data_IF_127910882495
#
_entry.id   IF_127910882495
#
_cell.length_a   1.000
_cell.length_b   1.000
_cell.length_c   1.000
_cell.angle_alpha   90.00
_cell.angle_beta   90.00
_cell.angle_gamma   90.00
#
_symmetry.space_group_name_H-M   'P 1'
#
loop_
_entity.id
_entity.type
_entity.pdbx_description
1 polymer ?
#
# COMPACT_ATOMS: atom_id res chain seq x y z
N UNK A 1 10.37 14.41 -15.27
CA UNK A 1 9.21 13.73 -14.96
C UNK A 1 8.55 15.06 -15.13
N UNK A 2 7.06 14.98 -15.19
CA UNK A 2 6.14 16.21 -15.11
C UNK A 2 5.96 16.86 -16.61
N UNK A 3 6.55 16.23 -17.87
CA UNK A 3 6.09 16.96 -18.70
C UNK A 3 4.82 16.34 -19.34
N UNK A 4 3.76 17.60 -19.96
CA UNK A 4 2.59 17.51 -20.76
C UNK A 4 2.21 17.06 -21.96
N UNK A 5 1.65 15.52 -22.39
CA UNK A 5 1.86 15.32 -23.77
C UNK A 5 0.64 14.93 -23.86
N UNK A 6 0.00 15.46 -25.52
CA UNK A 6 -1.25 15.27 -25.73
C UNK A 6 -1.32 14.16 -26.27
N UNK A 7 -2.33 13.35 -26.48
CA UNK A 7 -2.83 11.82 -27.05
C UNK A 7 -4.10 11.87 -26.83
N UNK A 8 -4.80 12.00 -28.15
CA UNK A 8 -5.75 12.00 -29.32
C UNK A 8 -6.13 13.75 -28.42
N UNK A 9 -7.80 13.38 -27.82
CA UNK A 9 -8.19 14.70 -27.33
C UNK A 9 -7.74 15.35 -25.95
N UNK A 10 -6.70 14.64 -24.98
CA UNK A 10 -6.28 14.81 -24.06
C UNK A 10 -5.22 14.64 -23.72
N UNK A 11 -4.85 16.32 -22.80
CA UNK A 11 -3.50 16.75 -22.26
C UNK A 11 -3.01 15.64 -20.74
N UNK A 12 -2.19 14.73 -21.22
CA UNK A 12 -2.08 13.76 -20.35
C UNK A 12 -1.00 14.37 -19.46
N UNK A 13 -0.80 14.33 -18.18
CA UNK A 13 0.35 14.78 -17.24
C UNK A 13 0.46 13.64 -16.67
N UNK A 14 2.06 12.95 -16.57
CA UNK A 14 2.78 12.01 -14.96
C UNK A 14 3.71 12.89 -14.33
N UNK A 15 3.61 12.92 -13.31
CA UNK A 15 4.49 13.81 -12.06
C UNK A 15 4.34 13.14 -11.03
N UNK A 16 4.94 13.81 -9.85
CA UNK A 16 5.63 13.34 -8.58
C UNK A 16 5.97 11.90 -8.20
N UNK A 17 6.55 11.10 -9.02
CA UNK A 17 6.80 9.65 -9.01
C UNK A 17 7.71 9.62 -6.85
N UNK A 18 7.08 8.77 -6.02
CA UNK A 18 7.35 8.53 -5.29
C UNK A 18 6.92 6.57 -4.88
N UNK A 19 7.96 6.15 -4.64
CA UNK A 19 8.46 4.76 -4.04
C UNK A 19 7.94 4.40 -2.73
N UNK A 20 7.22 3.27 -2.77
CA UNK A 20 6.46 2.22 -2.08
C UNK A 20 6.67 0.85 -2.04
N UNK A 21 6.60 0.29 -0.74
CA UNK A 21 6.89 -0.90 -0.71
C UNK A 21 5.26 -1.57 -0.71
N UNK A 22 4.40 -1.13 -0.40
CA UNK A 22 3.26 -1.63 -0.23
C UNK A 22 1.93 -0.43 -0.52
N UNK A 23 1.03 -0.59 -1.26
CA UNK A 23 -0.04 0.32 -2.03
C UNK A 23 -1.31 0.18 -1.40
N UNK A 24 -2.58 1.12 -1.15
CA UNK A 24 -3.79 0.43 -0.37
C UNK A 24 -4.67 0.95 -1.64
N UNK A 25 -5.53 0.07 -2.39
CA UNK A 25 -6.16 0.08 -3.23
C UNK A 25 -7.98 -0.23 -2.78
N UNK A 26 -8.81 0.32 -3.83
CA UNK A 26 -10.17 -0.26 -3.48
C UNK A 26 -10.69 -1.40 -4.07
N UNK A 27 -11.03 -2.60 -3.82
CA UNK A 27 -11.28 -3.69 -4.14
C UNK A 27 -12.93 -3.49 -4.08
N UNK A 28 -14.31 -4.77 -4.64
CA UNK A 28 -15.70 -3.89 -4.67
C UNK A 28 -15.90 -4.09 -3.87
N UNK A 29 -15.81 -4.33 -2.36
CA UNK A 29 -16.61 -3.83 -1.13
C UNK A 29 -15.74 -3.21 -0.13
N UNK A 30 -14.33 -3.49 0.00
CA UNK A 30 -13.22 -3.08 0.55
C UNK A 30 -12.31 -2.41 0.22
N UNK A 31 -11.21 -1.93 1.09
CA UNK A 31 -9.69 -1.24 1.26
C UNK A 31 -8.94 -2.40 1.11
N UNK A 32 -7.74 -2.32 0.55
CA UNK A 32 -7.03 -3.45 0.38
C UNK A 32 -5.44 -3.21 0.94
N UNK A 33 -4.54 -3.82 1.32
CA UNK A 33 -3.42 -3.29 0.77
C UNK A 33 -2.45 -4.59 0.11
N UNK A 34 -1.86 -4.07 -1.16
CA UNK A 34 -1.23 -4.79 -1.73
C UNK A 34 0.01 -4.39 -1.99
N UNK A 35 0.75 -5.45 -1.92
CA UNK A 35 2.76 -5.75 -1.82
C UNK A 35 2.53 -6.81 -2.91
N UNK A 36 4.12 -6.58 -3.73
CA UNK A 36 4.58 -7.97 -4.29
C UNK A 36 6.04 -8.05 -4.01
N UNK A 37 7.07 -8.71 -4.71
CA UNK A 37 8.16 -8.77 -4.18
C UNK A 37 8.72 -8.14 -4.54
N UNK A 38 8.63 -6.72 -5.50
CA UNK A 38 9.68 -5.95 -5.69
C UNK A 38 8.81 -4.34 -5.00
N UNK A 39 8.80 -3.67 -5.72
CA UNK A 39 8.39 -2.48 -5.08
C UNK A 39 7.23 -1.51 -6.23
N UNK A 40 6.33 -0.42 -5.75
CA UNK A 40 5.63 0.66 -6.30
C UNK A 40 5.95 1.98 -6.73
N UNK A 41 6.37 1.97 -7.97
CA UNK A 41 6.16 3.56 -8.09
C UNK A 41 4.83 3.88 -8.35
N UNK A 42 4.17 5.10 -7.18
CA UNK A 42 3.19 5.82 -7.44
C UNK A 42 3.59 7.28 -8.13
N UNK A 43 2.66 8.05 -9.34
CA UNK A 43 2.36 9.05 -9.67
C UNK A 43 1.73 9.79 -9.56
N UNK A 44 1.18 10.97 -9.96
CA UNK A 44 0.14 11.79 -9.63
C UNK A 44 0.04 11.61 -11.58
N UNK A 45 -1.55 11.47 -11.53
CA UNK A 45 -2.28 11.33 -13.45
C UNK A 45 -3.09 12.68 -13.10
N UNK A 46 -2.55 13.65 -14.03
CA UNK A 46 -3.79 14.39 -14.61
C UNK A 46 -4.09 14.45 -16.03
N UNK A 47 -5.50 14.31 -16.40
CA UNK A 47 -6.07 14.91 -17.91
C UNK A 47 -6.61 16.32 -17.90
N UNK A 48 -6.13 16.71 -18.96
CA UNK A 48 -6.72 18.10 -19.20
C UNK A 48 -6.31 19.58 -17.82
N UNK A 49 -5.39 19.06 -16.96
CA UNK A 49 -5.11 19.61 -15.59
C UNK A 49 -5.80 19.13 -14.78
N UNK A 50 -6.90 17.90 -14.65
CA UNK A 50 -7.66 17.57 -13.58
C UNK A 50 -7.18 16.35 -13.15
N UNK A 51 -7.69 15.94 -11.76
CA UNK A 51 -7.30 14.47 -11.28
C UNK A 51 -8.46 13.66 -12.58
N UNK A 52 -8.13 12.29 -13.02
CA UNK A 52 -8.83 11.98 -13.31
C UNK A 52 -10.17 11.67 -12.28
N UNK A 53 -11.19 10.97 -12.08
CA UNK A 53 -12.23 9.78 -11.81
C UNK A 53 -11.08 8.33 -12.34
N UNK A 54 -10.23 8.14 -11.67
CA UNK A 54 -9.85 7.06 -11.29
C UNK A 54 -10.56 5.82 -11.55
N UNK A 55 -12.29 6.03 -11.13
CA UNK A 55 -13.29 4.77 -11.04
C UNK A 55 -13.74 4.49 -12.74
N UNK A 56 -13.54 5.24 -13.72
CA UNK A 56 -14.26 5.66 -14.94
C UNK A 56 -13.89 6.07 -16.18
N UNK A 57 -12.64 6.00 -15.65
CA UNK A 57 -11.50 5.63 -17.30
C UNK A 57 -10.57 4.40 -17.40
N UNK A 58 -10.65 3.86 -17.97
CA UNK A 58 -8.79 2.80 -18.52
C UNK A 58 -8.08 3.82 -19.02
N UNK A 59 -6.92 3.98 -18.62
CA UNK A 59 -5.87 4.69 -18.92
C UNK A 59 -4.60 3.49 -19.33
N UNK A 60 -4.93 2.61 -20.01
CA UNK A 60 -3.57 2.23 -20.52
C UNK A 60 -2.45 2.30 -20.12
N UNK A 61 -2.09 2.86 -19.40
CA UNK A 61 -0.75 2.94 -18.22
C UNK A 61 0.13 2.29 -18.09
N UNK A 62 1.13 1.64 -17.92
CA UNK A 62 1.86 0.68 -17.60
C UNK A 62 3.38 0.70 -17.70
N UNK A 63 3.90 0.06 -16.71
CA UNK A 63 5.64 0.37 -16.73
C UNK A 63 6.49 -0.20 -17.20
N UNK A 64 7.54 0.48 -17.79
CA UNK A 64 8.79 0.09 -18.34
C UNK A 64 10.37 0.03 -17.56
N UNK A 65 10.91 -1.27 -17.28
CA UNK A 65 12.09 -1.16 -17.26
C UNK A 65 12.84 -1.52 -18.21
N UNK A 66 13.95 -1.01 -19.08
CA UNK A 66 15.12 -1.50 -19.81
C UNK A 66 14.25 -2.26 -21.37
N UNK A 67 13.58 -1.33 -21.30
CA UNK A 67 12.79 -1.20 -22.80
C UNK A 67 12.03 -2.54 -22.93
N UNK A 68 11.26 -3.43 -21.66
CA UNK A 68 10.27 -4.49 -21.62
C UNK A 68 9.22 -3.90 -20.82
N UNK A 69 8.10 -3.73 -21.36
CA UNK A 69 6.80 -3.53 -20.45
C UNK A 69 6.30 -4.73 -19.54
N UNK A 70 6.11 -4.35 -18.55
CA UNK A 70 5.28 -5.43 -17.19
C UNK A 70 4.49 -5.31 -16.88
N UNK A 71 3.29 -4.78 -16.38
CA UNK A 71 2.52 -4.95 -15.94
C UNK A 71 1.72 -3.63 -15.97
N UNK A 72 0.14 -3.46 -15.99
CA UNK A 72 -0.70 -2.53 -15.86
C UNK A 72 -0.83 -1.87 -14.28
N UNK A 73 -1.56 -0.45 -14.19
CA UNK A 73 -1.60 0.07 -13.36
C UNK A 73 -2.45 0.05 -12.02
N UNK A 74 -2.20 0.21 -10.69
CA UNK A 74 -3.06 0.04 -9.84
C UNK A 74 -3.79 1.54 -9.12
N UNK A 75 -5.09 1.69 -9.29
CA UNK A 75 -5.82 2.88 -9.26
C UNK A 75 -5.48 3.14 -7.58
N UNK A 76 -5.03 3.85 -6.82
CA UNK A 76 -4.76 3.46 -5.51
C UNK A 76 -6.22 4.62 -4.69
N UNK A 77 -6.92 4.70 -3.84
CA UNK A 77 -8.05 5.06 -3.26
C UNK A 77 -7.48 6.29 -2.24
N UNK A 78 -8.51 7.34 -3.04
CA UNK A 78 -8.63 8.22 -2.07
C UNK A 78 -9.40 8.88 -1.03
N UNK A 79 -9.94 7.37 -0.56
CA UNK A 79 -10.88 7.11 1.03
C UNK A 79 -10.04 7.32 1.77
N UNK A 80 -8.12 6.66 1.44
CA UNK A 80 -7.29 7.24 2.65
C UNK A 80 -6.32 8.53 2.13
N UNK A 81 -6.94 9.56 1.41
CA UNK A 81 -5.80 10.87 1.15
C UNK A 81 -5.19 10.64 0.27
N UNK A 82 -5.16 9.49 -0.75
CA UNK A 82 -4.38 9.45 -1.82
C UNK A 82 -5.56 9.71 -3.54
N UNK A 83 -5.21 11.43 -3.87
CA UNK A 83 -5.89 12.06 -4.73
C UNK A 83 -4.60 11.43 -5.99
N UNK A 84 -5.69 10.56 -6.70
CA UNK A 84 -5.55 10.16 -7.92
C UNK A 84 -4.23 10.32 -8.80
N UNK A 85 -3.84 9.19 -7.73
CA UNK A 85 -2.59 8.64 -7.91
C UNK A 85 -2.59 7.39 -8.53
N UNK A 86 -1.94 6.75 -9.40
CA UNK A 86 -1.91 5.57 -10.16
C UNK A 86 -0.37 4.85 -9.36
N UNK A 87 -0.51 3.38 -8.86
CA UNK A 87 0.70 2.59 -8.57
C UNK A 87 1.37 1.50 -9.66
N UNK A 88 2.45 1.52 -9.84
CA UNK A 88 3.23 0.13 -10.93
C UNK A 88 3.89 -0.12 -10.01
N UNK A 89 4.11 -1.49 -10.60
CA UNK A 89 5.10 -2.39 -10.03
C UNK A 89 5.98 -2.35 -11.10
N UNK A 90 7.52 -2.66 -10.31
CA UNK A 90 8.73 -2.67 -10.07
C UNK A 90 9.83 -3.50 -9.93
N UNK A 91 10.13 -4.15 -10.22
CA UNK A 91 11.84 -5.05 -9.58
C UNK A 91 12.46 -3.99 -8.88
N UNK A 92 12.60 -4.62 -7.88
CA UNK A 92 13.49 -3.65 -6.59
C UNK A 92 14.96 -4.18 -7.13
N UNK A 93 15.57 -3.65 -7.91
CA UNK A 93 16.67 -3.44 -8.44
C UNK A 93 16.91 -2.58 -8.88
N UNK A 94 18.23 -2.38 -9.49
CA UNK A 94 18.93 -1.18 -10.70
C UNK A 94 18.76 -1.36 -12.17
N UNK A 95 18.04 0.07 -11.73
CA UNK A 95 17.58 -0.11 -13.91
C UNK A 95 18.38 1.02 -14.38
N UNK A 96 18.56 0.78 -15.90
CA UNK A 96 19.20 1.74 -16.55
C UNK A 96 18.14 2.39 -17.22
N UNK A 97 16.91 2.41 -17.57
CA UNK A 97 15.95 3.03 -17.88
C UNK A 97 14.61 2.20 -17.33
N UNK A 98 13.87 3.37 -16.74
CA UNK A 98 12.70 3.37 -15.59
C UNK A 98 11.58 4.23 -16.64
N UNK A 99 10.38 3.77 -16.47
CA UNK A 99 9.21 4.71 -16.95
C UNK A 99 8.06 4.45 -16.74
N UNK A 100 6.76 5.30 -16.81
CA UNK A 100 5.64 4.82 -17.53
C UNK A 100 5.38 5.40 -18.49
N UNK A 101 4.70 4.32 -19.16
CA UNK A 101 4.15 4.05 -20.78
C UNK A 101 3.00 4.22 -20.35
N UNK A 102 2.02 5.14 -21.49
CA UNK A 102 0.27 5.29 -22.53
C UNK A 102 0.79 4.26 -23.71
N UNK A 103 0.26 3.02 -23.59
CA UNK A 103 -0.20 2.74 -24.82
C UNK A 103 -1.09 2.17 -25.86
N UNK A 104 -1.50 3.00 -26.66
CA UNK A 104 -2.62 3.41 -27.66
C UNK A 104 -2.77 2.15 -28.25
N UNK A 105 -4.90 2.05 -27.71
CA UNK A 105 -5.12 0.77 -28.47
C UNK A 105 -4.90 0.82 -30.28
N UNK A 106 -4.30 -0.50 -30.48
CA UNK A 106 -4.53 -1.16 -31.99
C UNK A 106 -3.43 -0.64 -32.17
N UNK A 107 -1.58 -0.61 -32.35
CA UNK A 107 -0.74 -0.50 -32.89
C UNK A 107 0.02 -1.28 -32.43
N UNK A 108 0.35 -2.70 -32.86
CA UNK A 108 1.44 -3.65 -32.83
C UNK A 108 2.39 -2.56 -32.59
N UNK A 109 2.98 -1.40 -33.09
CA UNK A 109 4.42 -0.86 -33.59
C UNK A 109 3.98 0.66 -32.85
N UNK A 110 2.85 1.04 -32.42
CA UNK A 110 2.78 2.20 -32.30
C UNK A 110 3.89 3.30 -31.33
N UNK A 111 4.48 4.46 -31.48
CA UNK A 111 5.35 5.02 -30.95
C UNK A 111 4.64 5.23 -29.07
N UNK A 112 4.79 4.37 -27.96
CA UNK A 112 4.45 4.81 -26.77
C UNK A 112 4.60 5.83 -26.21
N UNK A 113 3.63 6.59 -25.90
CA UNK A 113 4.58 8.14 -25.00
C UNK A 113 4.74 7.33 -23.55
N UNK A 114 6.18 7.66 -23.25
CA UNK A 114 6.85 7.55 -22.19
C UNK A 114 7.59 8.72 -21.32
N UNK A 115 6.96 8.48 -19.72
CA UNK A 115 7.63 9.21 -18.88
C UNK A 115 9.26 8.85 -17.98
N UNK A 116 9.71 8.94 -18.45
CA UNK A 116 11.45 8.14 -17.73
C UNK A 116 10.72 9.06 -16.48
N UNK A 117 11.33 8.00 -15.47
CA UNK A 117 11.41 8.42 -14.03
C UNK A 117 12.60 8.64 -13.83
N UNK A 118 12.91 9.47 -13.33
CA UNK A 118 14.28 10.93 -12.83
C UNK A 118 15.16 9.60 -12.09
N UNK A 119 16.16 9.75 -12.40
CA UNK A 119 17.49 9.40 -11.61
C UNK A 119 17.43 8.95 -10.31
N UNK A 120 17.36 9.47 -9.52
CA UNK A 120 16.75 9.64 -8.35
C UNK A 120 15.66 8.61 -7.99
N UNK A 121 15.11 8.73 -8.32
CA UNK A 121 13.57 7.27 -8.08
C UNK A 121 14.21 5.94 -8.79
N UNK A 122 15.23 5.77 -9.95
CA UNK A 122 15.70 4.84 -10.72
C UNK A 122 16.65 3.87 -10.00
N UNK A 123 17.28 5.14 -9.18
CA UNK A 123 18.42 4.53 -8.15
C UNK A 123 17.81 3.51 -6.71
N UNK A 124 16.65 4.41 -6.40
CA UNK A 124 16.07 4.06 -5.27
C UNK A 124 15.35 2.82 -5.12
N UNK A 125 14.84 2.10 -6.48
CA UNK A 125 14.26 1.01 -6.58
C UNK A 125 15.35 -0.43 -5.90
N UNK A 126 16.45 -0.14 -6.30
CA UNK A 126 17.31 -1.07 -5.67
C UNK A 126 17.03 -1.16 -3.88
N UNK A 127 16.89 -0.16 -3.43
CA UNK A 127 16.96 -0.15 -1.66
C UNK A 127 15.67 -0.41 -1.38
N UNK A 128 15.20 -1.38 -1.15
CA UNK A 128 13.77 -1.72 -0.44
C UNK A 128 13.86 -1.50 1.29
N UNK A 129 12.59 -0.91 1.66
CA UNK A 129 12.43 -1.31 3.07
C UNK A 129 11.87 -2.59 2.96
N UNK A 130 12.59 -3.30 3.99
CA UNK A 130 12.33 -4.84 4.70
C UNK A 130 11.07 -4.22 5.93
N UNK A 131 10.13 -5.12 6.04
CA UNK A 131 9.12 -4.86 6.96
C UNK A 131 9.17 -6.14 8.02
N UNK A 132 9.64 -6.20 8.84
CA UNK A 132 9.38 -7.48 9.84
C UNK A 132 8.08 -7.16 11.06
N UNK A 133 7.40 -7.87 10.77
CA UNK A 133 6.62 -7.63 12.46
C UNK A 133 6.96 -8.72 13.76
N UNK A 134 7.31 -7.41 14.86
CA UNK A 134 8.26 -8.28 15.62
C UNK A 134 7.66 -8.33 16.82
N UNK A 135 6.66 -7.60 17.21
CA UNK A 135 5.32 -7.31 18.18
C UNK A 135 3.47 -7.13 17.78
N UNK A 136 2.43 -8.43 18.18
CA UNK A 136 1.49 -7.63 17.62
C UNK A 136 0.44 -8.10 18.86
N UNK A 137 -0.15 -6.74 19.89
CA UNK A 137 -1.16 -6.95 21.01
C UNK A 137 -2.10 -5.97 20.67
N UNK A 138 -3.09 -6.70 21.81
CA UNK A 138 -4.36 -6.25 21.95
C UNK A 138 -4.82 -5.98 22.67
N UNK A 139 -4.01 -5.36 23.72
CA UNK A 139 -4.18 -5.09 25.00
C UNK A 139 -5.50 -3.99 25.78
N UNK A 140 -6.22 -3.70 26.66
CA UNK A 140 -7.00 -2.81 27.61
C UNK A 140 -6.24 -2.15 27.95
N UNK A 141 -6.68 -0.33 27.23
CA UNK A 141 -5.99 0.89 28.03
C UNK A 141 -6.89 1.70 28.34
N UNK A 142 -7.34 2.03 29.76
CA UNK A 142 -8.69 2.77 29.81
C UNK A 142 -9.72 2.00 30.11
N UNK A 143 -10.05 0.81 29.69
CA UNK A 143 -11.22 0.16 29.82
C UNK A 143 -11.23 -0.32 28.03
N UNK A 144 -10.60 0.29 27.11
CA UNK A 144 -10.65 0.01 25.65
C UNK A 144 -9.55 -0.92 24.97
N UNK A 145 -9.88 -1.60 24.42
CA UNK A 145 -9.08 -2.38 23.44
C UNK A 145 -8.12 -1.53 22.57
N UNK A 146 -6.65 -1.57 22.49
CA UNK A 146 -6.22 -1.02 21.10
C UNK A 146 -5.15 -2.02 20.21
N UNK A 147 -4.92 -1.73 19.28
CA UNK A 147 -3.92 -2.47 18.67
C UNK A 147 -2.48 -1.79 18.90
N UNK A 148 -1.77 -2.87 19.43
CA UNK A 148 -0.32 -2.32 19.37
C UNK A 148 0.58 -3.50 18.52
N UNK A 149 1.39 -3.06 17.63
CA UNK A 149 2.04 -3.29 16.09
C UNK A 149 3.47 -2.85 16.45
N UNK A 150 4.80 -3.97 16.64
CA UNK A 150 5.81 -3.24 16.42
C UNK A 150 6.35 -3.84 15.26
N UNK A 151 7.08 -3.12 14.52
CA UNK A 151 7.51 -3.02 13.15
C UNK A 151 8.92 -2.66 13.08
N UNK A 152 10.00 -3.60 12.61
CA UNK A 152 11.00 -3.57 12.57
C UNK A 152 11.64 -3.26 11.00
N UNK A 153 12.12 -2.12 10.42
CA UNK A 153 12.65 -1.96 8.66
C UNK A 153 13.82 -2.73 8.87
N UNK A 154 14.11 -3.76 8.21
CA UNK A 154 15.90 -4.41 8.04
C UNK A 154 16.33 -3.92 6.57
N UNK A 155 15.46 -2.68 6.13
CA UNK A 155 16.29 -2.64 4.57
C UNK A 155 16.28 -1.19 4.86
N UNK A 156 17.47 -0.84 3.88
CA UNK A 156 18.30 -0.32 3.69
C UNK A 156 17.76 1.52 3.29
N UNK A 157 16.63 1.21 3.05
CA UNK A 157 15.55 2.60 3.14
C UNK A 157 14.42 2.75 3.89
N UNK A 158 14.08 4.31 4.23
CA UNK A 158 12.91 4.50 4.88
C UNK A 158 11.92 4.20 3.92
N UNK A 159 10.72 4.04 4.75
CA UNK A 159 9.79 3.43 4.49
C UNK A 159 8.32 3.59 5.14
N UNK A 160 6.98 3.66 4.69
CA UNK A 160 5.85 3.57 5.40
C UNK A 160 5.72 2.41 5.17
N UNK A 161 5.42 2.06 6.68
CA UNK A 161 4.78 0.42 7.12
C UNK A 161 3.00 0.40 6.49
N UNK A 162 2.32 -0.45 5.96
CA UNK A 162 0.94 -0.23 5.88
C UNK A 162 0.57 -2.16 5.68
N UNK A 163 -0.26 -2.11 6.74
CA UNK A 163 -1.06 -3.25 7.06
C UNK A 163 -2.71 -3.02 6.78
N UNK A 164 -3.05 -4.22 6.26
CA UNK A 164 -4.90 -4.42 6.44
C UNK A 164 -5.13 -5.49 7.83
N UNK A 165 -5.43 -5.06 8.65
CA UNK A 165 -6.31 -5.47 10.02
C UNK A 165 -7.34 -5.89 9.67
N UNK A 166 -7.94 -6.72 9.87
CA UNK A 166 -9.49 -7.67 9.53
C UNK A 166 -9.84 -8.75 11.25
N UNK A 167 -10.82 -8.95 10.93
CA UNK A 167 -11.44 -9.34 12.00
C UNK A 167 -12.15 -11.15 11.32
N UNK A 168 -11.85 -12.37 12.00
CA UNK A 168 -13.06 -13.16 11.32
C UNK A 168 -14.09 -13.01 11.64
N UNK A 169 -15.12 -12.92 10.62
CA UNK A 169 -16.37 -12.97 10.78
C UNK A 169 -17.09 -11.50 10.90
N UNK A 170 -16.13 -10.50 10.33
CA UNK A 170 -15.98 -9.19 10.14
C UNK A 170 -16.17 -8.78 8.88
N UNK A 171 -17.00 -8.24 8.25
CA UNK A 171 -16.50 -7.89 6.87
C UNK A 171 -15.79 -6.60 6.42
N UNK A 172 -15.84 -5.57 7.56
CA UNK A 172 -15.09 -4.37 7.53
C UNK A 172 -13.23 -4.88 7.73
N UNK A 173 -12.95 -4.07 6.99
CA UNK A 173 -11.45 -3.97 7.18
C UNK A 173 -10.79 -2.45 7.60
N UNK A 174 -9.55 -2.44 8.16
CA UNK A 174 -8.74 -1.32 8.45
C UNK A 174 -7.67 -1.03 8.08
N UNK A 175 -7.07 -0.08 7.73
CA UNK A 175 -5.54 0.17 7.43
C UNK A 175 -4.77 0.76 8.15
N UNK A 176 -3.75 0.06 8.91
CA UNK A 176 -3.21 0.95 9.61
C UNK A 176 -1.62 1.48 8.45
N UNK A 177 -1.09 2.16 8.68
CA UNK A 177 0.24 2.52 8.11
C UNK A 177 0.70 3.96 9.08
N UNK A 178 1.76 3.87 8.96
CA UNK A 178 2.98 4.60 9.73
C UNK A 178 4.52 4.29 9.41
N UNK A 179 5.38 5.89 9.36
CA UNK A 179 6.77 5.52 9.02
C UNK A 179 7.91 4.42 9.77
N UNK A 180 8.35 3.91 9.06
CA UNK A 180 9.49 2.95 10.04
C UNK A 180 10.90 3.50 9.28
N UNK A 181 11.90 4.12 9.52
CA UNK A 181 12.93 4.57 9.04
C UNK A 181 14.04 3.34 9.11
N UNK A 182 14.96 3.46 8.24
CA UNK A 182 15.82 2.47 7.84
C UNK A 182 16.15 1.74 9.16
N UNK A 183 16.66 0.26 9.48
CA UNK A 183 17.47 0.10 10.38
C UNK A 183 17.04 0.48 11.88
N UNK A 184 15.16 0.96 11.83
CA UNK A 184 14.58 0.93 13.11
C UNK A 184 13.09 0.12 13.49
N UNK A 185 13.20 -0.04 14.83
CA UNK A 185 12.09 -0.71 14.93
C UNK A 185 10.94 0.63 15.68
N UNK A 186 9.74 0.44 15.16
CA UNK A 186 8.88 1.61 15.43
C UNK A 186 7.30 0.88 16.30
N UNK A 187 6.88 1.52 17.10
CA UNK A 187 5.75 0.70 17.59
C UNK A 187 4.62 1.29 17.32
N UNK A 188 3.47 0.79 16.43
CA UNK A 188 2.15 1.79 16.36
C UNK A 188 1.24 1.16 17.48
N UNK A 189 0.61 2.49 17.89
CA UNK A 189 -0.52 2.04 19.02
C UNK A 189 -1.66 2.81 18.22
N UNK A 190 -2.87 2.11 18.75
CA UNK A 190 -4.45 2.62 18.33
C UNK A 190 -4.93 2.13 17.74
N UNK A 191 -6.30 2.39 17.31
CA UNK A 191 -7.78 1.79 16.90
C UNK A 191 -7.68 2.00 15.67
N UNK A 192 -7.77 0.31 15.21
CA UNK A 192 -8.47 0.23 13.68
C UNK A 192 -9.21 0.47 13.18
N UNK A 193 -10.11 1.61 13.11
CA UNK A 193 -11.50 1.52 12.80
C UNK A 193 -12.36 0.95 13.87
N UNK A 194 -13.72 0.23 13.67
CA UNK A 194 -14.40 -0.21 14.28
C UNK A 194 -13.92 -1.66 14.78
N UNK A 195 -12.83 -2.18 14.55
CA UNK A 195 -12.66 -3.57 14.12
C UNK A 195 -12.60 -4.01 15.85
N UNK A 196 -12.11 -3.03 16.48
CA UNK A 196 -11.90 -3.77 18.02
C UNK A 196 -12.77 -3.22 18.88
N UNK A 197 -13.73 -2.28 18.15
CA UNK A 197 -15.44 -2.27 19.35
C UNK A 197 -15.90 -3.53 18.44
N UNK A 198 -16.21 -4.25 17.37
CA UNK A 198 -16.79 -5.53 17.10
C UNK A 198 -16.18 -6.50 17.82
N UNK A 199 -14.73 -6.69 18.25
CA UNK A 199 -14.00 -7.47 19.08
C UNK A 199 -14.42 -7.42 20.46
N UNK A 200 -14.54 -6.40 21.06
CA UNK A 200 -15.45 -6.17 22.36
C UNK A 200 -16.29 -6.55 22.43
N UNK A 201 -17.75 -6.33 21.44
CA UNK A 201 -18.84 -6.62 21.57
C UNK A 201 -18.88 -8.76 21.11
N UNK A 202 -18.28 -9.08 21.03
CA UNK A 202 -17.87 -10.87 20.79
C UNK A 202 -17.16 -11.12 21.78
N UNK A 203 -16.73 -10.23 22.77
CA UNK A 203 -15.59 -10.67 24.02
C UNK A 203 -14.63 -11.75 23.62
N UNK A 204 -14.47 -12.43 22.59
CA UNK A 204 -13.40 -12.88 21.41
C UNK A 204 -12.99 -13.04 20.33
N UNK A 205 -12.06 -12.97 19.63
CA UNK A 205 -12.17 -13.04 18.38
C UNK A 205 -10.58 -13.21 17.66
N UNK A 206 -10.26 -13.54 16.62
CA UNK A 206 -8.87 -13.85 16.28
C UNK A 206 -8.96 -12.86 15.37
N UNK A 207 -7.94 -11.55 15.01
CA UNK A 207 -7.80 -10.40 14.02
C UNK A 207 -6.10 -11.05 13.44
N UNK A 208 -6.20 -10.86 12.25
CA UNK A 208 -5.38 -10.91 11.10
C UNK A 208 -4.84 -9.53 10.92
N UNK A 209 -3.42 -9.98 10.70
CA UNK A 209 -2.74 -8.26 10.30
C UNK A 209 -2.20 -8.93 9.02
N UNK A 210 -2.43 -8.14 8.10
CA UNK A 210 -1.61 -8.82 6.23
C UNK A 210 -0.99 -7.53 6.20
N UNK A 211 0.22 -7.70 5.85
CA UNK A 211 1.14 -6.67 5.85
C UNK A 211 2.30 -6.99 4.59
N UNK A 212 3.28 -6.22 3.94
CA UNK A 212 4.27 -6.60 3.14
C UNK A 212 5.31 -7.09 3.81
N UNK A 213 5.96 -8.54 3.14
CA UNK A 213 7.14 -8.94 3.44
C UNK A 213 8.40 -8.65 2.07
N UNK A 214 9.25 -9.72 2.14
CA UNK A 214 10.17 -9.25 0.81
C UNK A 214 9.28 -10.44 -0.40
N UNK A 215 8.55 -11.63 0.15
CA UNK A 215 7.79 -12.32 -1.36
C UNK A 215 6.27 -11.91 -1.63
N UNK A 216 6.33 -10.42 -0.83
CA UNK A 216 4.97 -9.95 -1.04
C UNK A 216 3.83 -9.88 0.18
N UNK A 217 2.35 -9.95 0.17
CA UNK A 217 1.98 -10.22 1.46
C UNK A 217 2.32 -11.60 2.32
N UNK A 218 2.14 -10.64 3.18
CA UNK A 218 2.27 -12.33 4.28
C UNK A 218 1.13 -11.99 5.43
N UNK A 219 0.36 -12.77 6.24
CA UNK A 219 -0.20 -12.72 8.10
C UNK A 219 0.46 -13.19 8.94
N UNK A 220 -0.14 -12.42 10.12
CA UNK A 220 -0.05 -12.85 11.27
C UNK A 220 -1.46 -12.69 12.12
N UNK A 221 -1.53 -13.89 12.59
CA UNK A 221 -2.64 -13.54 13.49
C UNK A 221 -2.67 -13.43 15.16
N UNK A 222 -3.34 -13.23 15.51
CA UNK A 222 -3.75 -13.29 17.13
C UNK A 222 -5.18 -13.43 17.82
N UNK A 223 -5.00 -14.22 18.30
CA UNK A 223 -6.57 -14.63 19.33
C UNK A 223 -6.50 -13.92 20.53
N UNK A 224 -7.70 -13.43 20.77
CA UNK A 224 -7.72 -12.27 21.72
C UNK A 224 -8.96 -13.14 22.51
N UNK A 225 -8.54 -13.63 23.94
CA UNK A 225 -9.86 -13.93 24.89
C UNK A 225 -10.66 -13.58 25.63
N UNK A 226 -11.71 -13.87 25.73
CA UNK A 226 -12.85 -13.05 26.99
C UNK A 226 -11.66 -12.99 27.84
N UNK A 227 -11.67 -11.61 28.93
CA UNK A 227 -11.25 -11.29 29.80
C UNK A 227 -12.03 -12.20 31.20
N UNK A 228 -10.92 -14.08 31.64
CA UNK A 228 -11.41 -14.15 33.22
C UNK A 228 -11.69 -13.32 33.72
N UNK A 229 -13.44 -12.95 34.10
CA UNK A 229 -13.79 -12.17 35.57
C UNK A 229 -13.06 -13.69 36.02
N UNK A 230 -11.96 -13.54 37.24
CA UNK A 230 -12.24 -14.31 38.31
C UNK A 230 -12.94 -14.21 39.22
N UNK A 231 -13.98 -14.70 39.22
CA UNK A 231 -15.34 -14.22 40.03
C UNK A 231 -14.42 -15.01 41.59
N UNK A 232 -14.16 -14.14 42.64
CA UNK A 232 -13.43 -14.53 44.07
C UNK A 232 -14.66 -15.00 44.83
N UNK A 233 -14.68 -16.13 44.82
CA UNK A 233 -15.96 -16.61 45.78
C UNK A 233 -15.32 -16.37 46.97
N UNK A 234 -15.64 -15.28 47.75
CA UNK A 234 -15.29 -15.17 49.46
C UNK A 234 -16.34 -16.23 50.22
N UNK A 235 -15.83 -17.09 50.28
CA UNK A 235 -16.12 -17.70 51.60
C UNK A 235 -16.05 -17.13 52.53
#
# INVERSE_FOLDING_TARGET
MGRTVTIGDRRMTVENPRIRKAVVTTGMAHTRVVAHAGQFVVVDVLINGAQPNVRAVDLDFWSSVDEHILSDSDPLSSLIGESAACAFAFPAQRHDRAAIVHKADGEESGAGVYWDLPTHIRERLAFEPKFTVSGFRVPKHNGQRVLELTVANEGERDGTFRARVSLKGFSGGSIVGFPVPAGESRTYTGSPGDILLYLENQGEGTLTVQYPADGGLTSIERTVQPSRTTTGSNT
#
